data_IF_234797302362
#
_entry.id   IF_234797302362
#
_cell.length_a   1.000
_cell.length_b   1.000
_cell.length_c   1.000
_cell.angle_alpha   90.00
_cell.angle_beta   90.00
_cell.angle_gamma   90.00
#
_symmetry.space_group_name_H-M   'P 1'
#
loop_
_entity.id
_entity.type
_entity.pdbx_description
1 polymer ?
#
# COMPACT_ATOMS: atom_id res chain seq x y z
N UNK A 1 21.27 -9.88 -18.29
CA UNK A 1 21.62 -9.08 -17.29
C UNK A 1 20.03 -8.08 -16.97
N UNK A 2 19.85 -8.65 -16.04
CA UNK A 2 18.39 -7.50 -15.54
C UNK A 2 19.11 -6.09 -15.06
N UNK A 3 18.54 -5.36 -15.84
CA UNK A 3 18.77 -4.00 -15.51
C UNK A 3 18.72 -3.23 -13.50
N UNK A 4 19.23 -2.86 -13.35
CA UNK A 4 19.37 -2.44 -12.44
C UNK A 4 18.06 -1.35 -11.73
N UNK A 5 17.50 -1.01 -12.87
CA UNK A 5 16.22 -0.29 -12.83
C UNK A 5 14.94 -0.69 -12.74
N UNK A 6 15.11 -2.40 -12.55
CA UNK A 6 14.08 -3.38 -12.17
C UNK A 6 14.26 -3.41 -10.96
N UNK A 7 15.23 -3.50 -10.08
CA UNK A 7 15.36 -3.85 -8.82
C UNK A 7 15.00 -2.51 -8.01
N UNK A 8 15.10 -1.49 -8.67
CA UNK A 8 14.47 0.05 -7.96
C UNK A 8 12.97 0.34 -7.83
N UNK A 9 12.29 -0.61 -9.33
CA UNK A 9 10.82 -0.55 -9.07
C UNK A 9 10.18 -1.56 -8.06
N UNK A 10 10.68 -2.62 -8.00
CA UNK A 10 10.65 -3.64 -6.95
C UNK A 10 10.63 -3.19 -5.63
N UNK A 11 11.36 -2.65 -5.21
CA UNK A 11 11.39 -1.86 -3.91
C UNK A 11 10.74 -0.88 -3.58
N UNK A 12 9.86 0.03 -4.58
CA UNK A 12 8.79 1.16 -4.84
C UNK A 12 7.65 0.27 -4.28
N UNK A 13 7.30 -0.83 -4.95
CA UNK A 13 6.24 -1.93 -4.56
C UNK A 13 6.24 -2.18 -3.12
N UNK A 14 7.51 -2.89 -2.44
CA UNK A 14 8.08 -3.32 -0.85
C UNK A 14 7.91 -1.86 -0.11
N UNK A 15 8.05 -0.88 -0.66
CA UNK A 15 8.57 0.68 0.17
C UNK A 15 6.76 0.98 0.57
N UNK A 16 6.14 1.11 -0.59
CA UNK A 16 4.33 1.49 -1.02
C UNK A 16 3.67 0.51 0.56
N UNK A 17 4.21 -1.11 0.77
CA UNK A 17 3.89 -1.69 1.28
C UNK A 17 4.31 -1.53 2.90
N UNK A 18 5.26 -1.01 3.02
CA UNK A 18 6.00 -0.60 4.62
C UNK A 18 5.29 0.55 5.24
N UNK A 19 4.83 1.66 3.99
CA UNK A 19 4.51 3.12 4.37
C UNK A 19 2.48 2.70 4.70
N UNK A 20 2.29 1.66 3.80
CA UNK A 20 0.97 1.75 3.80
C UNK A 20 0.61 0.97 5.63
N UNK A 21 1.48 0.82 6.43
CA UNK A 21 1.16 0.42 7.40
C UNK A 21 1.77 1.64 8.81
N UNK A 22 2.57 2.75 8.16
CA UNK A 22 2.87 3.53 8.81
C UNK A 22 1.73 5.10 8.85
N UNK A 23 1.57 5.41 7.51
CA UNK A 23 0.50 6.51 7.10
C UNK A 23 -1.58 5.84 7.90
N UNK A 24 -1.24 4.99 8.24
CA UNK A 24 -2.27 4.53 8.83
C UNK A 24 -2.38 4.84 10.33
N UNK A 25 -1.96 6.28 10.25
CA UNK A 25 -1.42 6.67 11.94
C UNK A 25 -3.02 7.02 12.31
N UNK A 26 -3.47 6.01 13.49
CA UNK A 26 -4.63 6.14 13.69
C UNK A 26 -5.39 7.75 14.73
N UNK A 27 -4.43 8.39 14.47
CA UNK A 27 -4.50 9.99 15.50
C UNK A 27 -5.66 10.47 14.82
N UNK A 28 -6.27 10.12 13.25
CA UNK A 28 -7.31 10.85 13.46
C UNK A 28 -8.44 9.51 13.18
N UNK A 29 -8.63 8.75 13.73
CA UNK A 29 -9.35 7.56 14.23
C UNK A 29 -9.51 8.26 15.69
N UNK A 30 -8.95 8.79 16.48
CA UNK A 30 -9.02 9.01 18.20
C UNK A 30 -9.05 10.16 18.64
N UNK A 31 -8.77 11.20 17.81
CA UNK A 31 -8.80 12.59 18.27
C UNK A 31 -9.39 13.42 16.95
N UNK A 32 -10.88 13.65 17.33
CA UNK A 32 -11.27 14.55 18.63
C UNK A 32 -13.06 14.52 18.68
N UNK A 33 -13.49 13.86 19.39
CA UNK A 33 -15.21 14.17 19.55
C UNK A 33 -14.82 14.15 20.93
N UNK A 34 -13.96 15.27 21.10
CA UNK A 34 -14.36 15.80 22.58
C UNK A 34 -15.26 17.02 23.04
N UNK A 35 -16.45 17.22 21.80
CA UNK A 35 -17.39 18.10 21.73
C UNK A 35 -18.59 16.91 21.39
N UNK A 36 -18.80 15.82 22.24
CA UNK A 36 -20.07 14.81 22.63
C UNK A 36 -20.62 15.51 23.84
N UNK A 37 -21.19 16.74 23.84
CA UNK A 37 -21.92 17.25 25.09
C UNK A 37 -23.33 15.98 24.92
N UNK A 38 -23.14 15.31 25.20
CA UNK A 38 -24.21 14.02 25.89
C UNK A 38 -24.99 14.87 25.67
N UNK A 39 -26.68 14.71 25.60
CA UNK A 39 -28.11 15.15 26.17
C UNK A 39 -28.44 16.18 25.74
N UNK A 40 -29.38 16.30 24.74
CA UNK A 40 -30.47 16.54 24.05
C UNK A 40 -31.59 15.81 23.26
N UNK A 41 -31.98 15.26 24.24
CA UNK A 41 -33.49 14.17 23.08
C UNK A 41 -34.58 15.11 23.23
N UNK A 42 -34.58 15.63 22.30
CA UNK A 42 -35.51 16.46 21.95
C UNK A 42 -36.66 15.89 20.69
N UNK A 43 -37.59 15.03 21.68
CA UNK A 43 -38.83 14.67 21.47
C UNK A 43 -39.19 15.35 20.19
N UNK A 44 -39.30 14.54 18.91
CA UNK A 44 -40.09 15.12 17.57
C UNK A 44 -40.91 15.08 17.07
N UNK A 45 -41.89 15.70 18.68
CA UNK A 45 -43.10 15.56 18.60
C UNK A 45 -43.19 17.56 18.40
N UNK A 46 -43.50 17.62 16.99
CA UNK A 46 -43.91 18.89 16.50
C UNK A 46 -43.58 20.40 16.79
N UNK A 47 -42.21 20.65 16.03
CA UNK A 47 -43.10 22.33 15.31
C UNK A 47 -42.31 22.41 13.79
N UNK A 48 -43.47 22.79 13.36
CA UNK A 48 -43.49 23.82 11.62
C UNK A 48 -41.88 24.07 11.61
N UNK A 49 -41.64 23.97 10.20
CA UNK A 49 -40.37 24.53 9.58
C UNK A 49 -39.87 25.78 9.32
N UNK A 50 -39.63 26.34 10.63
CA UNK A 50 -38.68 27.95 11.10
C UNK A 50 -37.52 27.89 10.37
N UNK A 51 -37.22 28.54 9.37
CA UNK A 51 -35.92 28.67 8.22
C UNK A 51 -34.92 29.11 9.12
N UNK A 52 -35.10 29.60 10.18
CA UNK A 52 -33.92 30.24 11.14
C UNK A 52 -33.91 29.54 12.18
N UNK A 53 -33.73 28.49 12.36
CA UNK A 53 -33.03 27.62 13.35
C UNK A 53 -31.52 27.46 13.49
N UNK A 54 -30.62 28.50 14.72
CA UNK A 54 -28.60 27.68 14.23
C UNK A 54 -28.53 27.34 14.52
N UNK A 55 -29.33 26.04 15.29
CA UNK A 55 -28.73 24.96 15.29
C UNK A 55 -29.30 23.67 14.37
N UNK A 56 -29.98 23.99 13.50
CA UNK A 56 -29.74 23.59 11.90
C UNK A 56 -28.98 23.72 11.18
N UNK A 57 -28.46 24.91 11.21
CA UNK A 57 -27.26 25.41 10.51
C UNK A 57 -25.75 24.48 10.92
N UNK A 58 -26.00 24.87 12.41
CA UNK A 58 -24.74 23.52 12.82
C UNK A 58 -24.87 22.22 12.08
N UNK A 59 -26.12 21.48 12.60
CA UNK A 59 -25.51 20.49 12.35
C UNK A 59 -25.73 20.25 10.23
N UNK A 60 -26.13 21.24 9.52
CA UNK A 60 -25.94 21.13 7.87
C UNK A 60 -24.10 21.62 7.93
N UNK A 61 -23.46 22.32 8.81
CA UNK A 61 -22.17 22.37 8.58
C UNK A 61 -21.14 21.03 9.15
N UNK A 62 -21.59 20.64 10.30
CA UNK A 62 -21.30 19.45 10.66
C UNK A 62 -21.12 18.41 9.60
N UNK A 63 -22.45 18.24 8.74
CA UNK A 63 -22.32 17.42 7.47
C UNK A 63 -21.94 17.89 6.14
N UNK A 64 -21.51 19.07 5.95
CA UNK A 64 -20.46 19.62 5.25
C UNK A 64 -19.22 19.03 5.43
N UNK A 65 -18.64 19.60 6.62
CA UNK A 65 -17.26 19.51 6.85
C UNK A 65 -17.27 17.67 6.37
N UNK A 66 -17.87 17.17 7.35
CA UNK A 66 -18.05 15.08 6.73
C UNK A 66 -17.42 15.20 5.60
N UNK A 67 -18.54 15.49 4.55
CA UNK A 67 -18.35 15.12 3.37
C UNK A 67 -17.54 15.72 2.49
N UNK A 68 -16.66 16.79 2.93
CA UNK A 68 -15.55 17.34 2.37
C UNK A 68 -14.28 16.42 2.99
N UNK A 69 -14.32 15.47 4.21
CA UNK A 69 -13.40 15.28 4.66
C UNK A 69 -13.47 14.07 3.86
N UNK A 70 -14.62 13.24 3.71
CA UNK A 70 -13.92 11.88 3.10
C UNK A 70 -14.39 12.12 1.25
N UNK A 71 -14.68 13.28 0.46
CA UNK A 71 -13.84 13.48 -0.63
C UNK A 71 -12.46 13.51 -0.55
N UNK A 72 -11.86 14.08 0.54
CA UNK A 72 -10.42 14.17 0.33
C UNK A 72 -9.79 12.39 0.54
N UNK A 73 -10.89 12.03 1.07
CA UNK A 73 -9.87 10.39 1.29
C UNK A 73 -10.10 9.89 0.27
N UNK A 74 -11.44 10.12 -0.41
CA UNK A 74 -11.68 9.13 -1.63
C UNK A 74 -10.41 9.49 -2.93
N UNK A 75 -10.03 10.57 -2.31
CA UNK A 75 -8.95 11.04 -4.10
C UNK A 75 -8.11 10.73 -3.57
N UNK A 76 -7.16 10.66 -2.05
CA UNK A 76 -6.59 9.84 -1.79
C UNK A 76 -6.18 8.48 -2.64
N UNK A 77 -7.58 7.51 -2.17
CA UNK A 77 -7.29 6.85 -2.29
C UNK A 77 -7.26 6.15 -3.64
N UNK A 78 -7.92 7.06 -4.47
CA UNK A 78 -7.71 6.68 -6.18
C UNK A 78 -6.67 7.34 -6.49
N UNK A 79 -5.55 8.36 -5.86
CA UNK A 79 -4.24 8.28 -5.99
C UNK A 79 -3.56 7.01 -5.80
N UNK A 80 -3.51 6.42 -4.59
CA UNK A 80 -3.05 5.74 -4.30
C UNK A 80 -3.03 4.08 -5.47
N UNK A 81 -4.26 4.20 -5.85
CA UNK A 81 -4.21 2.97 -6.95
C UNK A 81 -4.09 3.70 -8.38
N UNK A 82 -3.73 4.81 -8.51
CA UNK A 82 -2.99 5.42 -9.73
C UNK A 82 -1.64 4.81 -9.91
N UNK A 83 -1.05 5.37 -8.42
CA UNK A 83 0.03 5.23 -8.23
C UNK A 83 0.46 3.40 -8.24
N UNK A 84 -0.24 3.04 -7.75
CA UNK A 84 0.07 0.80 -7.64
C UNK A 84 -0.32 0.59 -8.96
N UNK A 85 -0.84 1.00 -9.46
CA UNK A 85 -0.84 0.84 -11.30
C UNK A 85 0.10 0.91 -12.01
N UNK A 86 0.65 2.03 -11.91
CA UNK A 86 2.50 2.23 -12.25
C UNK A 86 3.15 1.39 -12.11
N UNK A 87 3.07 1.27 -10.54
CA UNK A 87 4.24 0.45 -10.44
C UNK A 87 4.06 -1.57 -10.65
N UNK A 88 3.02 -2.03 -11.53
CA UNK A 88 2.55 -3.33 -11.78
C UNK A 88 3.06 -2.99 -13.55
N UNK A 89 4.27 -4.06 -13.89
CA UNK A 89 4.87 -4.13 -14.70
C UNK A 89 3.96 -4.87 -15.92
N UNK A 90 4.00 -3.96 -17.25
CA UNK A 90 3.53 -4.51 -18.74
C UNK A 90 2.09 -4.41 -18.33
N UNK A 91 1.44 -3.60 -17.53
CA UNK A 91 0.08 -2.87 -16.99
C UNK A 91 -0.77 -1.71 -17.94
N UNK A 92 -0.71 -1.85 -19.14
CA UNK A 92 -1.19 -1.13 -20.20
C UNK A 92 -2.75 -1.01 -20.56
N UNK A 93 -3.50 -1.27 -19.23
CA UNK A 93 -5.18 -0.64 -19.10
C UNK A 93 -5.39 0.62 -18.86
N UNK A 94 -5.63 1.47 -19.70
CA UNK A 94 -6.37 2.90 -19.78
C UNK A 94 -7.32 2.63 -18.72
N UNK A 95 -7.93 1.86 -18.43
CA UNK A 95 -9.33 1.69 -17.82
C UNK A 95 -9.58 0.67 -17.36
N UNK A 96 -8.69 0.15 -16.45
CA UNK A 96 -8.75 -1.05 -15.44
C UNK A 96 -9.12 -0.92 -14.39
N UNK A 97 -9.94 -1.64 -13.63
CA UNK A 97 -11.28 -1.25 -12.95
C UNK A 97 -9.93 -1.83 -11.81
N UNK A 98 -10.54 -1.31 -10.23
CA UNK A 98 -9.87 -1.14 -8.82
C UNK A 98 -9.67 -3.04 -8.33
N UNK A 99 -10.33 -3.58 -9.07
CA UNK A 99 -9.97 -4.95 -8.72
C UNK A 99 -8.86 -5.39 -9.81
N UNK A 100 -9.17 -5.25 -10.88
CA UNK A 100 -8.00 -5.68 -11.24
C UNK A 100 -6.80 -5.15 -11.34
N UNK A 101 -6.88 -4.04 -10.87
CA UNK A 101 -5.39 -3.49 -10.17
C UNK A 101 -4.91 -4.21 -8.90
N UNK A 102 -5.66 -4.12 -8.48
CA UNK A 102 -5.13 -5.36 -6.86
C UNK A 102 -4.74 -6.92 -7.37
N UNK A 103 -5.68 -7.17 -8.16
CA UNK A 103 -5.12 -8.68 -9.07
C UNK A 103 -4.35 -8.66 -9.48
N UNK A 104 -3.73 -7.84 -10.33
CA UNK A 104 -2.14 -7.60 -10.97
C UNK A 104 -1.00 -7.49 -10.03
N UNK A 105 -1.20 -6.57 -9.21
CA UNK A 105 -0.59 -6.60 -8.23
C UNK A 105 -0.13 -7.81 -7.17
N UNK A 106 -1.36 -7.99 -6.76
CA UNK A 106 -0.92 -9.47 -6.03
C UNK A 106 -0.35 -10.83 -6.97
N UNK A 107 -0.59 -11.38 -8.36
CA UNK A 107 -0.13 -11.81 -9.48
C UNK A 107 1.42 -11.66 -9.74
N UNK A 108 1.68 -10.22 -9.28
CA UNK A 108 3.32 -9.55 -9.64
C UNK A 108 4.29 -10.23 -8.30
N UNK A 109 3.65 -9.46 -7.34
CA UNK A 109 4.47 -9.75 -5.72
C UNK A 109 4.43 -11.36 -5.89
N UNK A 110 3.40 -12.42 -6.25
CA UNK A 110 3.97 -13.76 -6.05
C UNK A 110 4.51 -13.88 -7.03
N UNK A 111 5.07 -13.62 -8.11
CA UNK A 111 5.76 -14.14 -9.62
C UNK A 111 7.59 -13.67 -8.89
N UNK A 112 7.60 -12.44 -8.39
CA UNK A 112 9.02 -11.57 -7.59
C UNK A 112 9.29 -12.66 -6.98
N UNK A 113 8.39 -13.11 -5.87
CA UNK A 113 8.54 -13.96 -4.24
C UNK A 113 9.37 -15.77 -5.55
N UNK A 114 8.59 -16.08 -6.45
CA UNK A 114 8.85 -17.22 -6.64
C UNK A 114 10.30 -17.14 -7.23
N UNK A 115 10.42 -16.17 -8.53
CA UNK A 115 11.84 -15.45 -8.73
C UNK A 115 12.96 -15.37 -7.72
N UNK A 116 12.41 -14.73 -6.45
CA UNK A 116 13.31 -14.47 -5.60
C UNK A 116 14.03 -15.82 -5.08
N UNK A 117 13.38 -16.83 -4.88
CA UNK A 117 13.23 -18.28 -4.29
C UNK A 117 14.35 -19.03 -5.01
N UNK A 118 13.80 -18.76 -6.57
CA UNK A 118 14.83 -19.46 -7.80
C UNK A 118 16.18 -19.15 -7.67
N UNK A 119 16.06 -17.69 -7.42
CA UNK A 119 18.02 -17.05 -7.41
C UNK A 119 18.34 -17.71 -6.64
N UNK A 120 18.27 -17.47 -5.40
CA UNK A 120 18.46 -17.66 -4.14
C UNK A 120 18.67 -19.38 -4.09
N UNK A 121 18.16 -20.36 -4.49
CA UNK A 121 18.53 -21.60 -4.84
C UNK A 121 19.93 -21.77 -5.50
N UNK A 122 19.86 -21.03 -6.75
CA UNK A 122 20.89 -20.64 -7.76
C UNK A 122 22.14 -20.25 -7.37
N UNK A 123 21.66 -19.33 -6.60
CA UNK A 123 23.22 -18.46 -5.97
C UNK A 123 23.64 -19.75 -5.28
N UNK A 124 22.90 -20.26 -4.04
CA UNK A 124 23.08 -21.35 -3.36
C UNK A 124 23.99 -22.32 -3.97
N UNK A 125 23.75 -22.99 -5.57
CA UNK A 125 24.34 -24.25 -6.31
C UNK A 125 25.71 -23.41 -6.89
N UNK A 126 25.80 -22.24 -6.89
CA UNK A 126 27.15 -21.65 -7.69
C UNK A 126 27.98 -21.36 -6.53
N UNK A 127 27.72 -21.16 -5.01
CA UNK A 127 28.55 -21.24 -3.90
C UNK A 127 29.36 -22.53 -3.74
N UNK A 128 27.99 -23.41 -3.48
CA UNK A 128 28.52 -25.12 -3.85
C UNK A 128 29.64 -25.35 -4.86
N UNK A 129 29.42 -25.01 -5.93
CA UNK A 129 30.34 -24.92 -7.22
C UNK A 129 31.44 -24.60 -6.85
N UNK A 130 31.47 -23.40 -6.53
CA UNK A 130 33.01 -22.77 -6.01
C UNK A 130 33.81 -23.25 -5.08
N UNK A 131 33.29 -23.77 -4.04
CA UNK A 131 33.64 -24.20 -2.82
C UNK A 131 34.09 -25.54 -3.29
N UNK A 132 33.67 -26.63 -4.00
CA UNK A 132 34.37 -27.28 -5.01
C UNK A 132 35.53 -27.13 -5.69
N UNK A 133 35.19 -26.24 -6.51
CA UNK A 133 36.52 -25.94 -7.40
C UNK A 133 37.46 -25.68 -6.71
N UNK A 134 37.77 -24.41 -5.35
CA UNK A 134 38.33 -24.36 -4.35
C UNK A 134 39.11 -25.62 -3.91
N UNK A 135 38.73 -26.19 -3.38
CA UNK A 135 38.90 -27.57 -2.82
C UNK A 135 40.06 -28.50 -3.94
N UNK A 136 39.44 -28.57 -5.19
CA UNK A 136 40.04 -29.26 -6.06
C UNK A 136 41.43 -28.48 -6.13
N UNK A 137 41.47 -27.07 -6.79
CA UNK A 137 42.90 -25.97 -7.29
C UNK A 137 43.17 -26.43 -5.84
N UNK A 138 43.27 -26.12 -4.18
CA UNK A 138 44.13 -26.99 -3.21
C UNK A 138 44.65 -27.69 -3.55
N UNK A 139 44.06 -28.68 -3.73
CA UNK A 139 44.19 -30.31 -3.71
C UNK A 139 45.55 -30.53 -4.98
N UNK A 140 45.21 -29.74 -5.90
CA UNK A 140 46.33 -29.85 -7.58
C UNK A 140 47.50 -29.14 -6.76
N UNK A 141 47.84 -28.08 -6.22
CA UNK A 141 48.62 -27.19 -5.64
C UNK A 141 49.40 -27.71 -4.95
N UNK A 142 49.49 -28.75 -3.86
CA UNK A 142 49.86 -29.61 -2.82
C UNK A 142 50.75 -30.86 -3.39
N UNK A 143 49.92 -31.20 -4.91
CA UNK A 143 50.56 -32.40 -5.40
C UNK A 143 51.75 -32.08 -5.94
N UNK A 144 51.36 -30.75 -6.55
CA UNK A 144 52.46 -29.81 -7.92
C UNK A 144 53.41 -29.65 -7.06
N UNK A 145 54.26 -29.68 -5.51
CA UNK A 145 54.96 -29.14 -4.43
C UNK A 145 55.59 -29.53 -3.88
#
# INVERSE_FOLDING_TARGET
MRNILSIFHDFKIVIITFEFRFEFNWHWIFMEDNTFSDDFDIDDSAMSPSQNNPLNDYKKQARAQHNALERRRRDNIKDMYCSLKDGIPNFSSDRASRAQILRKAYETIQAGNDELKNLSQEVKKIEEHNEHLRKQLETQTKVTR
#
